data_IF_065979874862
#
_entry.id   IF_065979874862
#
_cell.length_a   1.000
_cell.length_b   1.000
_cell.length_c   1.000
_cell.angle_alpha   90.00
_cell.angle_beta   90.00
_cell.angle_gamma   90.00
#
_symmetry.space_group_name_H-M   'P 1'
#
loop_
_entity.id
_entity.type
_entity.pdbx_description
1 polymer ?
#
# COMPACT_ATOMS: atom_id res chain seq x y z
N UNK A 1 22.36 -50.78 -49.53
CA UNK A 1 22.15 -50.83 -48.24
C UNK A 1 22.06 -49.79 -47.74
N UNK A 2 20.66 -49.82 -47.24
CA UNK A 2 20.38 -48.46 -46.53
C UNK A 2 20.37 -47.95 -45.35
N UNK A 3 21.20 -46.68 -45.24
CA UNK A 3 21.53 -45.76 -43.74
C UNK A 3 20.00 -45.49 -43.63
N UNK A 4 19.90 -45.03 -42.14
CA UNK A 4 18.41 -43.98 -42.03
C UNK A 4 18.88 -43.13 -41.69
N UNK A 5 17.94 -41.87 -42.08
CA UNK A 5 17.44 -40.74 -42.17
C UNK A 5 17.81 -40.35 -40.31
N UNK A 6 18.51 -39.77 -40.08
CA UNK A 6 18.68 -39.05 -38.54
C UNK A 6 17.45 -37.77 -38.20
N UNK A 7 16.08 -37.86 -38.03
CA UNK A 7 15.68 -36.99 -37.73
C UNK A 7 16.39 -35.67 -36.40
N UNK A 8 16.30 -34.50 -36.61
CA UNK A 8 16.80 -33.86 -35.52
C UNK A 8 15.84 -33.52 -34.50
N UNK A 9 16.06 -33.25 -33.15
CA UNK A 9 15.15 -33.07 -32.03
C UNK A 9 14.46 -32.03 -32.31
N UNK A 10 13.14 -31.96 -31.79
CA UNK A 10 12.11 -30.92 -31.82
C UNK A 10 12.31 -29.77 -30.90
N UNK A 11 12.77 -28.37 -31.34
CA UNK A 11 13.47 -27.53 -30.17
C UNK A 11 11.83 -27.29 -29.71
N UNK A 12 11.55 -27.91 -28.19
CA UNK A 12 10.79 -27.58 -27.62
C UNK A 12 11.34 -25.92 -26.75
N UNK A 13 10.88 -24.83 -27.53
CA UNK A 13 11.14 -23.77 -27.03
C UNK A 13 9.96 -23.05 -25.84
N UNK A 14 10.66 -22.99 -24.83
CA UNK A 14 9.75 -23.09 -23.59
C UNK A 14 9.31 -21.24 -23.95
N UNK A 15 8.51 -20.78 -24.26
CA UNK A 15 8.37 -19.38 -24.45
C UNK A 15 7.67 -19.27 -22.98
N UNK A 16 8.88 -18.75 -22.26
CA UNK A 16 8.80 -18.10 -21.42
C UNK A 16 7.76 -17.27 -20.95
N UNK A 17 6.34 -16.52 -21.54
CA UNK A 17 5.39 -15.80 -21.29
C UNK A 17 6.17 -15.13 -19.80
N UNK A 18 6.81 -14.33 -19.55
CA UNK A 18 6.55 -13.29 -18.87
C UNK A 18 5.63 -12.23 -18.97
N UNK A 19 4.73 -12.91 -17.79
CA UNK A 19 3.42 -11.90 -17.29
C UNK A 19 4.02 -10.30 -17.49
N UNK A 20 3.20 -9.73 -18.22
CA UNK A 20 3.47 -8.00 -18.19
C UNK A 20 3.72 -7.49 -16.44
N UNK A 21 5.08 -7.03 -16.23
CA UNK A 21 4.56 -6.58 -15.04
C UNK A 21 3.55 -5.50 -15.11
N UNK A 22 2.47 -5.54 -13.98
CA UNK A 22 1.57 -5.11 -13.74
C UNK A 22 2.81 -3.34 -13.16
N UNK A 23 1.67 -2.24 -13.94
CA UNK A 23 2.49 -0.55 -13.40
C UNK A 23 1.87 -0.92 -12.16
N UNK A 24 2.63 -0.61 -11.27
CA UNK A 24 2.73 -0.07 -9.97
C UNK A 24 1.46 1.37 -9.63
N UNK A 25 0.71 0.95 -8.49
CA UNK A 25 -0.02 2.07 -8.45
C UNK A 25 0.27 3.09 -7.05
N UNK A 26 -0.51 3.82 -6.37
CA UNK A 26 -0.12 4.78 -5.22
C UNK A 26 -0.59 3.70 -4.00
N UNK A 27 -1.87 2.77 -4.11
CA UNK A 27 -2.11 1.72 -3.45
C UNK A 27 -1.20 0.38 -3.33
N UNK A 28 -0.52 0.29 -4.35
CA UNK A 28 0.89 -0.84 -4.56
C UNK A 28 2.10 -0.28 -3.04
N UNK A 29 2.37 1.38 -3.54
CA UNK A 29 2.91 1.91 -2.43
C UNK A 29 2.29 1.84 -0.81
N UNK A 30 1.08 2.12 -0.38
CA UNK A 30 0.46 1.58 0.29
C UNK A 30 0.66 0.14 1.52
N UNK A 31 0.69 -0.64 0.35
CA UNK A 31 0.29 -2.14 0.98
C UNK A 31 2.09 -2.43 1.18
N UNK A 32 3.26 -1.27 0.63
CA UNK A 32 4.60 -1.67 1.00
C UNK A 32 4.67 -0.92 1.99
N UNK A 33 4.14 0.12 2.21
CA UNK A 33 4.60 0.34 3.64
C UNK A 33 3.78 -0.05 4.86
N UNK A 34 2.52 -1.12 4.90
CA UNK A 34 2.63 -1.68 5.79
C UNK A 34 3.48 -2.80 5.82
N UNK A 35 3.48 -3.49 5.40
CA UNK A 35 5.03 -4.35 5.21
C UNK A 35 5.70 -3.74 6.10
N UNK A 36 6.77 -2.71 5.87
CA UNK A 36 7.37 -1.56 6.45
C UNK A 36 7.42 -1.81 8.56
N UNK A 37 5.78 -0.98 7.98
CA UNK A 37 5.12 -0.83 9.49
C UNK A 37 5.53 -2.52 10.76
N UNK A 38 4.83 -3.24 9.92
CA UNK A 38 4.43 -4.77 10.24
C UNK A 38 6.32 -5.49 10.63
N UNK A 39 7.46 -5.45 9.90
CA UNK A 39 8.82 -5.46 10.27
C UNK A 39 8.99 -5.08 11.67
N UNK A 40 8.58 -3.73 11.70
CA UNK A 40 9.07 -2.57 12.53
C UNK A 40 8.87 -3.22 13.93
N UNK A 41 7.46 -3.48 13.88
CA UNK A 41 7.03 -4.03 14.74
C UNK A 41 7.58 -5.51 15.37
N UNK A 42 7.68 -6.58 14.37
CA UNK A 42 7.82 -7.74 14.36
C UNK A 42 9.05 -8.15 15.18
N UNK A 43 9.99 -7.36 15.02
CA UNK A 43 11.20 -7.70 16.02
C UNK A 43 10.74 -7.61 17.30
N UNK A 44 9.74 -7.44 18.14
CA UNK A 44 9.59 -6.83 19.62
C UNK A 44 7.87 -7.68 20.03
N UNK A 45 6.83 -8.20 19.03
CA UNK A 45 5.71 -8.19 18.82
C UNK A 45 5.45 -9.29 20.32
N UNK A 46 6.62 -10.45 20.02
CA UNK A 46 6.29 -11.09 21.61
C UNK A 46 6.40 -10.56 22.88
N UNK A 47 6.81 -9.07 22.73
CA UNK A 47 7.03 -8.80 23.97
C UNK A 47 5.98 -7.61 24.43
N UNK A 48 5.32 -7.50 23.64
CA UNK A 48 4.56 -5.90 23.45
C UNK A 48 3.25 -6.31 22.87
N UNK A 49 2.21 -7.09 23.54
CA UNK A 49 0.60 -6.40 23.14
C UNK A 49 0.16 -5.57 22.29
N UNK A 50 0.67 -4.57 22.82
CA UNK A 50 0.40 -2.85 21.93
C UNK A 50 1.26 -3.30 20.53
N UNK A 51 2.44 -3.53 20.44
CA UNK A 51 3.15 -3.70 18.85
C UNK A 51 2.82 -5.19 18.32
N UNK A 52 2.57 -6.22 19.18
CA UNK A 52 1.24 -7.32 18.07
C UNK A 52 0.14 -6.89 17.81
N UNK A 53 -0.90 -6.12 18.09
CA UNK A 53 -1.89 -5.45 17.75
C UNK A 53 -1.28 -4.79 16.53
N UNK A 54 -0.40 -3.47 16.93
CA UNK A 54 -0.41 -3.15 15.48
C UNK A 54 0.43 -3.56 14.71
N UNK A 55 1.66 -4.46 14.45
CA UNK A 55 1.87 -5.76 13.42
C UNK A 55 0.32 -6.34 12.72
N UNK A 56 -0.55 -6.77 13.38
CA UNK A 56 -2.08 -7.25 12.50
C UNK A 56 -2.63 -6.07 11.96
N UNK A 57 -3.21 -5.21 12.50
CA UNK A 57 -3.48 -4.34 11.62
C UNK A 57 -2.70 -3.40 10.58
N UNK A 58 -1.43 -3.63 10.66
CA UNK A 58 -0.49 -3.02 9.25
C UNK A 58 -0.88 -3.62 8.16
N UNK A 59 -0.74 -5.45 8.90
CA UNK A 59 -0.74 -6.36 7.72
C UNK A 59 -2.41 -6.60 7.20
N UNK A 60 -3.45 -6.21 7.79
CA UNK A 60 -4.64 -6.27 7.85
C UNK A 60 -5.43 -4.99 6.64
N UNK A 61 -4.38 -3.71 6.72
CA UNK A 61 -4.37 -2.66 6.00
C UNK A 61 -3.57 -3.05 4.71
N UNK A 62 -2.87 -3.45 4.69
CA UNK A 62 -1.30 -4.26 3.63
C UNK A 62 -2.60 -5.01 3.08
N UNK A 63 -3.16 -5.75 3.06
CA UNK A 63 -3.76 -7.19 1.95
C UNK A 63 -5.38 -6.38 1.72
N UNK A 64 -5.78 -5.31 2.56
CA UNK A 64 -6.59 -4.78 1.59
C UNK A 64 -6.03 -3.77 0.45
N UNK A 65 -5.12 -2.86 0.70
CA UNK A 65 -4.17 -2.07 -0.34
C UNK A 65 -3.90 -2.57 -1.28
N UNK A 66 -3.35 -4.30 -0.94
CA UNK A 66 -3.19 -5.17 -2.54
C UNK A 66 -4.71 -5.16 -3.06
N UNK A 67 -5.64 -5.33 -2.49
CA UNK A 67 -6.75 -5.93 -3.11
C UNK A 67 -7.45 -4.69 -4.19
N UNK A 68 -7.73 -3.37 -3.63
CA UNK A 68 -7.75 -2.49 -4.40
C UNK A 68 -6.86 -1.78 -4.81
N UNK A 69 -5.77 -1.84 -4.70
CA UNK A 69 -4.58 -1.53 -6.49
C UNK A 69 -5.03 -2.25 -7.27
N UNK A 70 -5.25 -3.40 -7.32
CA UNK A 70 -6.22 -4.36 -8.48
C UNK A 70 -7.28 -3.90 -9.20
N UNK A 71 -7.83 -2.85 -8.35
CA UNK A 71 -9.08 -2.85 -9.06
C UNK A 71 -9.19 -1.37 -10.28
N UNK A 72 -10.05 -1.15 -10.99
CA UNK A 72 -9.90 -0.10 -11.81
C UNK A 72 -9.92 1.53 -11.53
N UNK A 73 -9.29 1.45 -10.69
CA UNK A 73 -9.58 3.36 -10.06
C UNK A 73 -10.90 3.72 -10.06
N UNK A 74 -11.69 2.99 -9.64
CA UNK A 74 -13.19 3.15 -9.41
C UNK A 74 -13.31 4.20 -8.35
N UNK A 75 -14.61 5.07 -7.94
CA UNK A 75 -14.79 6.41 -7.02
C UNK A 75 -14.15 5.72 -6.02
N UNK A 76 -15.28 5.00 -5.43
CA UNK A 76 -14.74 4.09 -3.73
C UNK A 76 -13.71 3.47 -3.60
N UNK A 77 -13.05 2.78 -4.05
CA UNK A 77 -11.84 1.90 -4.15
C UNK A 77 -11.04 3.18 -4.15
N UNK A 78 -10.72 3.97 -4.79
CA UNK A 78 -10.02 4.97 -4.95
C UNK A 78 -9.66 6.23 -3.50
N UNK A 79 -11.29 5.99 -2.33
CA UNK A 79 -11.26 6.66 -1.66
C UNK A 79 -11.05 5.83 -0.58
N UNK A 80 -11.56 5.01 -0.65
CA UNK A 80 -11.25 3.45 0.40
C UNK A 80 -9.31 3.40 0.53
N UNK A 81 -8.46 3.17 -0.93
CA UNK A 81 -7.23 3.29 -0.57
C UNK A 81 -6.95 4.75 -0.07
N UNK A 82 -7.29 5.98 -0.01
CA UNK A 82 -6.72 6.98 0.35
C UNK A 82 -6.52 7.09 1.77
N UNK A 83 -8.02 6.50 2.33
CA UNK A 83 -8.00 6.67 3.89
C UNK A 83 -7.69 5.19 4.51
N UNK A 84 -7.09 4.41 3.49
CA UNK A 84 -6.28 3.23 4.18
C UNK A 84 -5.08 3.71 4.10
N UNK A 85 -4.39 4.26 3.34
CA UNK A 85 -2.82 4.62 3.41
C UNK A 85 -3.12 6.21 4.69
N UNK A 86 -3.90 6.53 5.10
CA UNK A 86 -3.73 7.81 5.80
C UNK A 86 -4.04 7.40 7.48
N UNK A 87 -4.92 6.03 7.30
CA UNK A 87 -4.78 5.49 8.76
C UNK A 87 -3.79 4.84 8.94
N UNK A 88 -3.40 4.15 8.23
CA UNK A 88 -2.11 3.34 8.06
C UNK A 88 -0.24 4.29 8.32
N UNK A 89 -0.32 5.84 8.03
CA UNK A 89 1.01 6.59 7.99
C UNK A 89 0.08 7.44 9.59
N UNK A 90 -1.30 7.31 9.86
CA UNK A 90 -1.25 7.77 11.51
C UNK A 90 -1.31 6.14 12.60
N UNK A 91 -1.11 4.95 12.33
CA UNK A 91 -0.89 4.11 13.28
C UNK A 91 0.79 3.80 13.07
N UNK A 92 1.09 4.16 12.36
CA UNK A 92 2.98 3.55 12.19
C UNK A 92 3.16 4.93 13.28
N UNK A 93 2.58 6.64 12.74
CA UNK A 93 3.55 7.93 13.72
C UNK A 93 3.09 7.98 15.07
N UNK A 94 2.08 7.35 15.52
CA UNK A 94 1.44 7.38 16.67
C UNK A 94 1.97 6.10 17.32
N UNK A 95 2.60 4.93 17.08
CA UNK A 95 3.33 3.80 17.34
C UNK A 95 4.95 4.02 17.52
N UNK A 96 5.51 5.13 16.92
CA UNK A 96 6.87 5.33 16.84
C UNK A 96 8.00 5.19 18.24
N UNK A 97 7.08 5.86 19.01
CA UNK A 97 7.92 6.08 20.51
C UNK A 97 7.79 5.14 21.28
N UNK A 98 7.21 4.00 20.90
CA UNK A 98 6.92 2.47 21.26
C UNK A 98 8.43 0.99 20.32
N UNK A 99 8.57 1.88 19.47
CA UNK A 99 9.49 1.27 19.32
C UNK A 99 11.25 1.09 19.83
N UNK A 100 12.17 0.45 19.71
CA UNK A 100 13.46 1.30 20.24
C UNK A 100 14.26 1.74 18.34
N UNK A 101 15.48 2.06 19.11
CA UNK A 101 15.80 3.22 17.71
C UNK A 101 15.82 2.64 16.19
N UNK A 102 16.71 1.04 15.97
CA UNK A 102 16.53 0.51 15.23
C UNK A 102 15.16 0.62 14.37
N UNK A 103 13.96 0.16 14.99
CA UNK A 103 12.75 -0.27 13.95
C UNK A 103 11.85 1.41 14.38
N UNK A 104 12.42 2.51 14.65
CA UNK A 104 11.79 3.80 14.71
C UNK A 104 12.04 4.42 12.69
N UNK A 105 13.19 3.93 12.71
CA UNK A 105 13.58 4.49 11.13
C UNK A 105 12.79 3.56 10.03
N UNK A 106 12.56 2.55 10.49
CA UNK A 106 11.52 1.60 9.20
C UNK A 106 9.81 2.56 9.95
N UNK A 107 9.82 2.60 10.44
CA UNK A 107 8.40 2.94 11.27
C UNK A 107 8.19 4.59 10.77
N UNK A 108 9.08 4.95 10.44
CA UNK A 108 9.19 6.73 10.06
C UNK A 108 9.12 6.79 8.33
N UNK A 109 9.92 5.21 7.73
CA UNK A 109 9.81 5.06 6.58
C UNK A 109 8.29 5.00 5.89
N UNK A 110 7.80 4.06 7.13
CA UNK A 110 6.42 3.79 6.83
C UNK A 110 5.07 4.73 6.47
N UNK A 111 5.49 5.68 7.74
CA UNK A 111 4.66 7.08 7.61
C UNK A 111 4.88 8.05 6.39
N UNK A 112 6.15 8.13 6.04
CA UNK A 112 6.37 9.06 4.66
C UNK A 112 5.69 8.15 3.45
N UNK A 113 6.02 6.65 3.22
CA UNK A 113 5.49 6.03 2.38
C UNK A 113 3.74 6.04 2.17
N UNK A 114 3.35 5.92 3.23
CA UNK A 114 2.24 5.73 3.53
C UNK A 114 1.13 7.43 3.22
N UNK A 115 2.01 8.06 3.72
CA UNK A 115 1.50 9.52 3.58
C UNK A 115 1.40 10.20 1.89
N UNK A 116 2.62 9.65 1.61
CA UNK A 116 3.19 10.00 0.16
C UNK A 116 2.02 9.14 -0.75
N UNK A 117 1.75 7.95 -0.52
CA UNK A 117 0.60 7.29 -1.44
C UNK A 117 -0.91 7.83 -1.22
N UNK A 118 -0.77 8.72 0.18
CA UNK A 118 -2.73 8.66 0.48
C UNK A 118 -2.33 10.67 -0.77
N UNK A 119 -1.59 11.38 -0.54
CA UNK A 119 -0.92 12.67 -1.61
C UNK A 119 -1.37 11.82 -2.91
N UNK A 120 -0.81 11.01 -3.14
CA UNK A 120 -0.99 10.68 -4.67
C UNK A 120 -2.02 9.93 -5.09
N UNK A 121 -2.74 9.50 -4.14
CA UNK A 121 -4.57 8.93 -4.84
C UNK A 121 -5.46 10.07 -4.35
N UNK A 122 -5.38 11.11 -3.89
CA UNK A 122 -6.18 12.41 -3.55
C UNK A 122 -6.10 12.92 -5.14
N UNK A 123 -5.48 13.32 -5.89
CA UNK A 123 -5.56 14.14 -7.16
C UNK A 123 -6.91 13.20 -8.25
N UNK A 124 -6.79 11.20 -8.20
CA UNK A 124 -7.49 10.36 -8.72
C UNK A 124 -8.82 10.55 -8.31
N UNK A 125 -9.13 10.65 -6.62
CA UNK A 125 -10.17 10.76 -6.26
C UNK A 125 -11.18 12.20 -6.60
N UNK A 126 -10.13 13.41 -7.03
CA UNK A 126 -10.88 14.45 -7.47
C UNK A 126 -11.26 13.90 -8.52
N UNK A 127 -10.26 13.90 -9.34
CA UNK A 127 -10.89 13.43 -10.91
C UNK A 127 -11.80 12.39 -11.19
N UNK A 128 -12.18 11.32 -10.16
CA UNK A 128 -13.11 10.97 -10.20
C UNK A 128 -14.93 11.08 -9.74
N UNK A 129 -14.39 12.05 -8.92
CA UNK A 129 -15.91 12.48 -7.72
C UNK A 129 -16.38 13.49 -9.08
N UNK A 130 -16.20 14.05 -10.02
CA UNK A 130 -17.04 14.65 -11.32
C UNK A 130 -17.64 13.83 -11.83
N UNK A 131 -17.65 12.52 -11.81
CA UNK A 131 -18.77 11.28 -12.84
C UNK A 131 -19.65 10.81 -11.64
N UNK A 132 -19.46 11.30 -10.62
CA UNK A 132 -20.59 11.15 -8.94
C UNK A 132 -21.40 12.21 -9.17
N UNK A 133 -22.94 11.43 -8.66
CA UNK A 133 -23.54 11.93 -7.88
C UNK A 133 -23.21 13.37 -7.59
N UNK A 134 -23.97 14.25 -7.04
CA UNK A 134 -23.22 15.48 -6.16
C UNK A 134 -22.91 15.61 -4.76
N UNK A 135 -24.07 14.32 -4.05
CA UNK A 135 -24.12 14.02 -2.74
C UNK A 135 -23.04 13.17 -2.68
N UNK A 136 -22.90 12.00 -3.38
CA UNK A 136 -21.81 11.33 -3.50
C UNK A 136 -20.79 11.44 -3.15
N UNK A 137 -20.17 12.57 -4.95
CA UNK A 137 -19.01 13.56 -4.95
C UNK A 137 -18.65 14.14 -3.75
N UNK A 138 -19.49 15.12 -2.63
CA UNK A 138 -19.22 15.85 -1.86
C UNK A 138 -18.34 14.85 -0.38
N UNK A 139 -18.92 14.05 -0.25
CA UNK A 139 -19.08 13.15 0.59
C UNK A 139 -17.43 12.67 0.33
N UNK A 140 -17.28 12.10 -0.83
CA UNK A 140 -15.82 11.04 -1.48
C UNK A 140 -14.51 12.04 -1.26
N UNK A 141 -14.88 13.62 -1.96
CA UNK A 141 -13.83 14.39 -1.79
C UNK A 141 -14.12 15.00 0.06
N UNK A 142 -14.76 14.94 0.80
CA UNK A 142 -14.19 15.31 2.25
C UNK A 142 -13.60 14.49 2.67
N UNK A 143 -13.82 12.95 2.67
CA UNK A 143 -13.07 11.64 2.68
C UNK A 143 -11.71 11.60 2.40
N UNK A 144 -11.50 12.11 1.13
CA UNK A 144 -10.20 12.56 0.95
C UNK A 144 -9.37 13.36 1.12
N UNK A 145 -10.32 14.60 1.57
CA UNK A 145 -9.57 15.92 2.43
C UNK A 145 -9.03 15.55 3.57
N UNK A 146 -10.13 14.91 4.29
CA UNK A 146 -9.81 14.03 5.88
C UNK A 146 -8.75 13.48 5.67
N UNK A 147 -8.51 12.65 4.78
CA UNK A 147 -7.23 11.39 4.69
C UNK A 147 -5.97 12.26 4.46
N UNK A 148 -5.95 13.45 3.40
CA UNK A 148 -4.58 14.10 3.32
C UNK A 148 -4.36 15.04 4.95
N UNK A 149 -5.28 15.20 5.64
CA UNK A 149 -4.95 16.36 7.21
C UNK A 149 -4.09 15.48 7.64
N UNK A 150 -4.94 13.90 7.74
CA UNK A 150 -4.24 12.66 8.63
C UNK A 150 -2.97 12.23 8.12
N UNK A 151 -3.09 12.29 7.07
CA UNK A 151 -1.49 12.10 6.23
C UNK A 151 -0.22 13.25 6.52
N UNK A 152 -0.64 14.12 6.88
CA UNK A 152 0.17 15.43 6.91
C UNK A 152 0.62 15.73 8.28
N UNK A 153 -0.99 14.92 9.45
CA UNK A 153 -0.25 15.49 10.63
C UNK A 153 0.58 14.12 11.01
N UNK A 154 0.33 13.04 10.44
CA UNK A 154 1.37 12.15 11.05
C UNK A 154 3.30 11.99 10.41
N UNK A 155 3.00 12.82 9.19
CA UNK A 155 4.67 12.97 8.61
C UNK A 155 4.92 14.22 10.04
N UNK A 156 4.28 15.07 10.30
CA UNK A 156 4.28 16.63 11.05
C UNK A 156 5.11 15.76 12.36
N UNK A 157 4.39 14.56 12.91
CA UNK A 157 4.65 14.00 14.08
C UNK A 157 5.95 12.90 14.57
N UNK A 158 6.61 12.88 12.92
CA UNK A 158 7.69 12.32 13.04
C UNK A 158 9.35 13.51 13.76
N UNK A 159 8.71 14.51 13.50
CA UNK A 159 9.81 15.55 13.75
C UNK A 159 9.58 16.62 15.42
N UNK A 160 8.99 15.49 16.10
CA UNK A 160 8.22 16.60 17.30
C UNK A 160 8.76 15.88 17.97
#
# INVERSE_FOLDING_TARGET
MLMPLERPPANLRIESQAMPARKRTPADAGALAAGLLADACGSHAENSLQLEVVKDLALDLGRRLEILAREDFAADSLVEATLACADLATLAACNLPALPDGDRALAAEAVDLAAGATRALIPLVESKAGTLDAAHAENTLRDARSAGWRADLAVRQLVS
#
